data_IF_840012495488
#
_entry.id   IF_840012495488
#
_cell.length_a   1.000
_cell.length_b   1.000
_cell.length_c   1.000
_cell.angle_alpha   90.00
_cell.angle_beta   90.00
_cell.angle_gamma   90.00
#
_symmetry.space_group_name_H-M   'P 1'
#
loop_
_entity.id
_entity.type
_entity.pdbx_description
1 polymer ?
#
# COMPACT_ATOMS: atom_id res chain seq x y z
N UNK A 1 4.22 -13.22 20.40
CA UNK A 1 4.35 -14.05 21.33
C UNK A 1 4.27 -15.50 20.17
N UNK A 2 6.00 -15.89 21.28
CA UNK A 2 5.91 -17.28 20.75
C UNK A 2 5.29 -18.51 21.88
N UNK A 3 4.72 -19.14 20.92
CA UNK A 3 4.09 -20.44 21.46
C UNK A 3 4.98 -21.44 21.22
N UNK A 4 5.22 -21.75 22.32
CA UNK A 4 6.21 -23.55 22.37
C UNK A 4 4.89 -24.66 22.97
N UNK A 5 5.48 -25.67 21.35
CA UNK A 5 4.70 -26.82 21.66
C UNK A 5 5.74 -27.88 21.82
N UNK A 6 5.39 -28.18 22.91
CA UNK A 6 6.26 -29.26 23.09
C UNK A 6 5.41 -30.57 23.24
N UNK A 7 5.86 -31.43 21.71
CA UNK A 7 5.13 -32.55 21.63
C UNK A 7 6.48 -33.67 21.25
N UNK A 8 6.54 -34.78 22.05
CA UNK A 8 7.70 -35.49 21.39
C UNK A 8 7.52 -36.68 20.31
N UNK A 9 7.98 -36.24 19.13
CA UNK A 9 7.53 -36.69 18.35
C UNK A 9 8.19 -36.53 17.01
N UNK A 10 9.58 -37.04 16.37
CA UNK A 10 9.58 -37.79 14.84
C UNK A 10 9.41 -36.82 13.55
N UNK A 11 9.10 -35.80 13.39
CA UNK A 11 9.12 -35.15 12.19
C UNK A 11 8.83 -33.51 12.32
N UNK A 12 8.69 -32.84 13.61
CA UNK A 12 8.15 -31.67 13.51
C UNK A 12 9.05 -30.25 13.86
N UNK A 13 7.81 -29.42 13.09
CA UNK A 13 8.59 -27.87 13.74
C UNK A 13 8.84 -27.41 14.86
N UNK A 14 9.96 -27.18 15.13
CA UNK A 14 10.08 -26.68 16.86
C UNK A 14 9.46 -25.46 17.03
N UNK A 15 9.30 -24.70 16.20
CA UNK A 15 9.08 -23.38 16.35
C UNK A 15 8.41 -22.71 15.31
N UNK A 16 6.88 -22.41 15.43
CA UNK A 16 6.40 -21.48 14.53
C UNK A 16 5.92 -19.95 14.77
N UNK A 17 5.63 -19.35 13.97
CA UNK A 17 4.64 -18.17 14.19
C UNK A 17 4.91 -17.41 13.49
N UNK A 18 4.28 -16.13 13.04
CA UNK A 18 3.89 -15.22 12.10
C UNK A 18 4.73 -13.95 12.12
N UNK A 19 5.12 -13.82 11.21
CA UNK A 19 6.36 -12.57 10.55
C UNK A 19 5.94 -11.91 9.45
N UNK A 20 5.55 -10.85 10.00
CA UNK A 20 5.18 -9.59 8.11
C UNK A 20 4.08 -10.24 7.52
N UNK A 21 3.34 -11.37 7.80
CA UNK A 21 2.19 -11.63 6.98
C UNK A 21 2.53 -12.92 6.60
N UNK A 22 3.54 -13.77 6.44
CA UNK A 22 4.65 -14.63 6.36
C UNK A 22 4.15 -15.82 7.87
N UNK A 23 4.15 -16.96 7.36
CA UNK A 23 4.01 -18.17 8.63
C UNK A 23 5.21 -18.60 8.50
N UNK A 24 6.01 -18.47 9.39
CA UNK A 24 8.00 -18.97 9.56
C UNK A 24 7.29 -20.36 10.57
N UNK A 25 7.79 -21.48 9.62
CA UNK A 25 8.21 -22.64 10.12
C UNK A 25 9.19 -23.13 10.14
N UNK A 26 9.82 -23.17 11.70
CA UNK A 26 11.05 -23.33 11.93
C UNK A 26 11.71 -24.68 12.28
N UNK A 27 12.86 -25.76 12.27
CA UNK A 27 13.22 -26.68 12.20
C UNK A 27 14.42 -26.82 12.89
N UNK A 28 14.91 -26.95 13.97
CA UNK A 28 16.08 -26.89 14.63
C UNK A 28 16.67 -28.14 14.65
N UNK A 29 17.66 -28.50 14.18
CA UNK A 29 18.78 -29.73 14.84
C UNK A 29 19.68 -29.54 14.86
N UNK A 30 20.50 -30.19 16.32
CA UNK A 30 21.67 -30.76 16.35
C UNK A 30 22.37 -31.96 16.42
N UNK A 31 22.51 -31.89 15.11
CA UNK A 31 23.38 -32.84 14.47
C UNK A 31 24.92 -32.78 14.57
N UNK A 32 25.44 -33.98 14.51
CA UNK A 32 26.70 -34.12 14.38
C UNK A 32 27.72 -34.06 13.25
N UNK A 33 26.31 -35.07 12.12
CA UNK A 33 26.97 -35.34 10.93
C UNK A 33 26.36 -33.92 9.83
N UNK A 34 26.90 -34.13 8.34
CA UNK A 34 26.04 -33.12 7.48
C UNK A 34 24.63 -33.38 7.53
N UNK A 35 24.09 -32.55 6.68
CA UNK A 35 23.21 -32.55 6.61
C UNK A 35 22.74 -32.56 4.78
N UNK A 36 22.18 -34.36 4.76
CA UNK A 36 22.19 -34.71 3.17
C UNK A 36 20.79 -34.10 2.92
N UNK A 37 20.29 -34.23 1.39
CA UNK A 37 19.36 -34.08 0.49
C UNK A 37 17.71 -34.42 1.62
N UNK A 38 18.13 -35.96 1.82
CA UNK A 38 16.88 -36.21 2.22
C UNK A 38 16.18 -35.61 3.46
N UNK A 39 17.16 -34.72 4.31
CA UNK A 39 16.40 -34.03 5.38
C UNK A 39 15.64 -32.95 4.80
N UNK A 40 16.60 -32.24 3.77
CA UNK A 40 15.46 -31.11 3.56
C UNK A 40 14.45 -31.57 2.43
N UNK A 41 14.44 -32.72 1.79
CA UNK A 41 13.47 -32.76 1.04
C UNK A 41 12.48 -33.44 2.28
N UNK A 42 12.67 -33.44 3.04
CA UNK A 42 11.60 -34.39 4.29
C UNK A 42 10.57 -33.18 4.67
N UNK A 43 11.40 -32.24 5.10
CA UNK A 43 11.49 -30.13 5.50
C UNK A 43 10.61 -30.26 4.62
N UNK A 44 10.53 -30.06 3.33
CA UNK A 44 10.57 -29.10 2.63
C UNK A 44 8.73 -29.83 2.21
N UNK A 45 8.41 -30.96 2.52
CA UNK A 45 7.17 -31.88 2.44
C UNK A 45 6.21 -31.40 3.63
N UNK A 46 6.65 -30.85 4.36
CA UNK A 46 6.09 -30.32 5.63
C UNK A 46 5.66 -28.66 5.37
N UNK A 47 6.56 -28.02 4.77
CA UNK A 47 6.23 -26.66 4.09
C UNK A 47 5.18 -26.57 3.28
N UNK A 48 5.11 -27.57 1.92
CA UNK A 48 4.10 -28.03 1.16
C UNK A 48 2.66 -28.13 1.55
N UNK A 49 2.63 -28.06 2.63
CA UNK A 49 1.11 -28.34 3.46
C UNK A 49 0.69 -27.00 3.14
N UNK A 50 1.52 -26.04 3.44
CA UNK A 50 1.10 -24.24 3.76
C UNK A 50 0.70 -23.99 2.28
N UNK A 51 0.50 -22.47 2.31
CA UNK A 51 0.45 -21.52 1.37
C UNK A 51 1.55 -20.99 0.97
N UNK A 52 2.43 -21.70 -0.53
CA UNK A 52 3.86 -21.43 -0.28
C UNK A 52 4.05 -20.05 -0.81
N UNK A 53 3.03 -19.03 -0.80
CA UNK A 53 3.68 -17.61 -1.26
C UNK A 53 3.52 -17.17 -0.07
N UNK A 54 3.22 -17.60 0.69
CA UNK A 54 3.10 -16.98 2.66
C UNK A 54 3.85 -17.57 3.57
N UNK A 55 4.43 -18.94 2.90
CA UNK A 55 5.44 -19.44 4.39
C UNK A 55 6.47 -20.03 3.95
N UNK A 56 7.70 -19.90 5.18
CA UNK A 56 8.91 -19.31 4.80
C UNK A 56 9.39 -20.77 5.69
N UNK A 57 10.20 -21.86 4.89
CA UNK A 57 10.82 -22.72 6.00
C UNK A 57 12.53 -22.44 6.21
N UNK A 58 12.59 -22.28 7.73
CA UNK A 58 13.63 -22.45 8.16
C UNK A 58 14.56 -23.36 8.67
N UNK A 59 15.49 -24.10 8.17
CA UNK A 59 16.11 -25.41 8.61
C UNK A 59 17.32 -24.68 9.39
N UNK A 60 17.27 -24.84 10.65
CA UNK A 60 18.96 -24.10 11.42
C UNK A 60 19.61 -25.30 12.08
N UNK A 61 21.26 -25.68 11.94
CA UNK A 61 21.40 -26.12 12.34
C UNK A 61 23.02 -25.73 13.30
N UNK A 62 22.95 -26.90 14.19
CA UNK A 62 24.36 -25.84 15.03
C UNK A 62 25.85 -26.29 14.28
N UNK A 63 26.41 -26.93 13.45
CA UNK A 63 27.46 -27.45 12.57
C UNK A 63 27.90 -26.77 11.67
N UNK A 64 29.14 -26.48 12.38
CA UNK A 64 29.98 -25.16 10.69
C UNK A 64 30.02 -25.79 9.51
N UNK A 65 29.52 -25.45 8.24
CA UNK A 65 29.12 -25.96 7.07
C UNK A 65 28.69 -27.26 6.91
N UNK A 66 27.96 -27.65 7.94
CA UNK A 66 26.64 -28.59 7.92
C UNK A 66 26.21 -29.19 7.56
N UNK A 67 25.58 -28.47 5.81
CA UNK A 67 25.00 -28.70 4.86
C UNK A 67 25.82 -29.28 3.78
N UNK A 68 25.54 -30.57 3.18
CA UNK A 68 25.95 -30.94 2.14
C UNK A 68 25.88 -30.13 0.66
N UNK A 69 26.65 -30.28 -0.33
CA UNK A 69 26.29 -29.90 -1.78
C UNK A 69 25.37 -29.81 -2.18
N UNK A 70 24.97 -31.00 -1.83
CA UNK A 70 23.20 -31.40 -2.89
C UNK A 70 22.39 -30.64 -2.12
N UNK A 71 22.37 -30.53 -0.32
CA UNK A 71 21.06 -30.22 0.57
C UNK A 71 21.21 -28.66 -0.12
N UNK A 72 22.13 -28.09 -0.22
CA UNK A 72 22.27 -26.66 -0.06
C UNK A 72 21.29 -26.52 -2.08
N UNK A 73 21.96 -27.14 -2.88
CA UNK A 73 21.74 -27.10 -4.19
C UNK A 73 19.92 -27.67 -4.32
N UNK A 74 19.46 -28.46 -3.57
CA UNK A 74 18.16 -28.58 -3.33
C UNK A 74 16.98 -27.24 -2.76
N UNK A 75 17.61 -27.22 -2.05
CA UNK A 75 17.17 -25.78 -1.10
C UNK A 75 16.93 -24.90 -1.99
N UNK A 76 17.78 -24.17 -2.84
CA UNK A 76 17.72 -23.20 -3.80
C UNK A 76 17.46 -23.37 -5.01
N UNK A 77 16.62 -25.26 -5.12
CA UNK A 77 16.18 -25.17 -6.36
C UNK A 77 14.84 -25.01 -5.96
N UNK A 78 14.48 -25.46 -4.83
CA UNK A 78 12.99 -25.62 -4.21
C UNK A 78 11.94 -24.38 -5.13
N UNK A 79 10.69 -24.90 -4.87
CA UNK A 79 9.24 -23.72 -5.30
C UNK A 79 8.90 -23.59 -3.90
N UNK A 80 9.45 -24.06 -2.62
CA UNK A 80 8.95 -23.47 -1.57
C UNK A 80 10.17 -22.24 -1.04
N UNK A 81 9.99 -21.07 -0.39
CA UNK A 81 10.78 -20.35 0.41
C UNK A 81 11.57 -21.61 1.55
N UNK A 82 12.79 -21.51 1.31
CA UNK A 82 13.18 -22.87 2.10
C UNK A 82 14.80 -21.83 2.63
N UNK A 83 14.74 -21.58 3.58
CA UNK A 83 16.28 -21.00 3.84
C UNK A 83 17.49 -22.01 5.19
N UNK A 84 18.20 -22.54 4.67
CA UNK A 84 19.20 -23.03 5.40
C UNK A 84 20.31 -21.61 6.42
N UNK A 85 20.40 -22.29 7.61
CA UNK A 85 20.62 -21.99 8.09
C UNK A 85 21.79 -22.44 9.48
N UNK A 86 22.54 -21.58 9.74
CA UNK A 86 23.57 -22.62 10.81
C UNK A 86 23.69 -21.05 12.44
N UNK A 87 23.95 -21.92 13.24
CA UNK A 87 24.12 -20.93 14.51
C UNK A 87 24.76 -19.99 14.08
N UNK A 88 25.86 -20.72 13.78
CA UNK A 88 27.55 -19.24 13.66
C UNK A 88 27.37 -18.66 12.46
N UNK A 89 26.16 -18.90 12.19
CA UNK A 89 26.33 -17.73 10.62
C UNK A 89 24.43 -16.59 10.93
N UNK A 90 24.24 -17.05 11.92
CA UNK A 90 23.01 -16.14 11.73
C UNK A 90 23.17 -15.11 11.64
N UNK A 91 24.02 -14.06 12.46
CA UNK A 91 24.39 -12.88 12.39
C UNK A 91 24.64 -12.58 10.87
N UNK A 92 24.80 -12.72 10.12
CA UNK A 92 25.35 -13.02 8.74
C UNK A 92 24.39 -13.22 7.85
N UNK A 93 23.44 -14.35 7.58
CA UNK A 93 22.47 -15.28 7.20
C UNK A 93 21.27 -14.28 7.37
N UNK A 94 21.04 -13.94 8.14
CA UNK A 94 20.01 -13.07 8.68
C UNK A 94 19.69 -11.54 7.45
N UNK A 95 20.80 -10.27 7.75
CA UNK A 95 20.57 -9.71 6.87
C UNK A 95 20.56 -9.86 5.37
N UNK A 96 21.63 -11.07 5.29
CA UNK A 96 21.74 -11.46 3.36
C UNK A 96 20.39 -12.03 3.00
N UNK A 97 19.71 -12.50 3.66
CA UNK A 97 18.19 -13.05 3.12
C UNK A 97 17.66 -12.05 2.86
N UNK A 98 17.49 -10.94 4.01
CA UNK A 98 16.73 -9.71 3.84
C UNK A 98 16.81 -8.86 2.97
N UNK A 99 18.10 -8.97 2.14
CA UNK A 99 18.64 -8.26 1.50
C UNK A 99 18.08 -8.97 0.02
N UNK A 100 17.87 -9.97 -0.24
CA UNK A 100 17.49 -11.06 -1.19
C UNK A 100 15.47 -10.30 -1.07
N UNK A 101 15.26 -10.80 -0.15
CA UNK A 101 13.77 -10.11 -0.10
C UNK A 101 13.39 -9.03 -0.60
N UNK A 102 14.31 -8.13 0.08
CA UNK A 102 14.03 -6.54 -0.42
C UNK A 102 14.53 -6.10 -1.43
N UNK A 103 15.00 -7.11 -2.62
CA UNK A 103 15.19 -6.85 -4.20
C UNK A 103 13.90 -7.68 -4.72
N UNK A 104 13.08 -8.00 -4.19
CA UNK A 104 11.61 -8.37 -4.72
C UNK A 104 11.10 -6.72 -5.37
N UNK A 105 10.75 -6.80 -6.51
CA UNK A 105 10.37 -5.55 -7.35
C UNK A 105 9.21 -5.19 -7.02
N UNK A 106 8.44 -5.95 -6.50
CA UNK A 106 7.35 -5.56 -6.29
C UNK A 106 7.13 -3.96 -5.13
N UNK A 107 7.87 -4.21 -4.37
CA UNK A 107 7.93 -2.70 -3.28
C UNK A 107 8.26 -1.61 -4.76
N UNK A 108 9.22 -1.39 -5.39
CA UNK A 108 9.48 -0.10 -6.02
C UNK A 108 9.10 0.14 -7.07
N UNK A 109 8.07 -1.22 -7.75
CA UNK A 109 6.72 -1.47 -8.92
C UNK A 109 5.71 -0.70 -8.31
N UNK A 110 5.32 -0.83 -6.98
CA UNK A 110 4.30 -0.42 -6.06
C UNK A 110 4.67 0.99 -5.68
N UNK A 111 5.81 1.57 -5.52
CA UNK A 111 5.97 2.92 -5.75
C UNK A 111 5.68 3.76 -6.53
N UNK A 112 6.28 3.65 -7.90
CA UNK A 112 6.15 3.73 -9.30
C UNK A 112 4.65 3.63 -9.75
N UNK A 113 4.21 2.66 -8.55
CA UNK A 113 2.39 3.22 -9.61
C UNK A 113 1.88 3.97 -8.62
N UNK A 114 2.14 4.32 -7.41
CA UNK A 114 1.84 5.29 -6.55
C UNK A 114 2.46 6.73 -6.89
N UNK A 115 3.50 6.95 -7.11
CA UNK A 115 3.49 8.09 -7.90
C UNK A 115 2.78 8.54 -9.14
N UNK A 116 3.04 8.06 -10.03
CA UNK A 116 1.95 7.92 -11.22
C UNK A 116 0.73 8.22 -10.72
N UNK A 117 -0.32 7.69 -9.72
CA UNK A 117 -1.46 7.80 -9.67
C UNK A 117 -1.71 9.13 -8.46
N UNK A 118 -0.79 9.76 -8.01
CA UNK A 118 -0.25 10.89 -7.69
C UNK A 118 -0.53 12.22 -8.79
N UNK A 119 0.59 11.62 -9.62
CA UNK A 119 0.43 13.00 -10.36
C UNK A 119 -0.96 13.10 -11.54
N UNK A 120 -1.05 12.06 -11.63
CA UNK A 120 -2.93 11.97 -12.49
C UNK A 120 -3.73 12.45 -11.21
N UNK A 121 -4.18 12.60 -9.81
CA UNK A 121 -4.56 13.52 -9.28
C UNK A 121 -4.21 14.78 -9.20
N UNK A 122 -3.17 15.19 -9.21
CA UNK A 122 -2.54 16.37 -9.43
C UNK A 122 -3.20 17.33 -10.53
N UNK A 123 -3.09 16.49 -11.69
CA UNK A 123 -3.51 17.04 -13.19
C UNK A 123 -4.99 17.48 -13.00
N UNK A 124 -5.92 16.13 -12.33
CA UNK A 124 -7.29 16.37 -11.94
C UNK A 124 -7.68 17.40 -11.32
N UNK A 125 -7.20 17.68 -10.14
CA UNK A 125 -6.81 18.75 -8.85
C UNK A 125 -6.84 20.27 -10.03
N UNK A 126 -5.51 20.28 -10.90
CA UNK A 126 -5.41 21.95 -11.50
C UNK A 126 -6.89 21.93 -12.86
N UNK A 127 -6.77 20.98 -12.92
CA UNK A 127 -8.15 21.32 -14.32
C UNK A 127 -9.61 21.44 -13.96
N UNK A 128 -10.08 21.56 -12.27
CA UNK A 128 -11.02 21.26 -11.26
C UNK A 128 -11.06 22.69 -11.03
N UNK A 129 -9.72 23.06 -10.56
CA UNK A 129 -9.30 24.49 -10.30
C UNK A 129 -9.85 25.38 -10.94
N UNK A 130 -9.36 25.08 -12.53
CA UNK A 130 -9.64 26.36 -13.71
C UNK A 130 -10.92 26.44 -14.03
N UNK A 131 -11.75 25.48 -13.50
CA UNK A 131 -13.15 25.04 -13.95
C UNK A 131 -13.78 25.81 -12.70
N UNK A 132 -13.53 25.78 -11.81
CA UNK A 132 -14.07 26.34 -10.35
C UNK A 132 -13.70 28.28 -10.70
N UNK A 133 -12.66 28.48 -11.49
CA UNK A 133 -12.09 30.23 -11.66
C UNK A 133 -13.05 30.28 -12.22
N UNK A 134 -13.34 29.78 -13.38
CA UNK A 134 -14.63 29.99 -14.82
C UNK A 134 -15.87 30.31 -13.96
N UNK A 135 -16.36 29.40 -13.06
CA UNK A 135 -17.96 29.47 -12.72
C UNK A 135 -17.78 30.67 -11.52
N UNK A 136 -16.55 31.08 -11.16
CA UNK A 136 -16.69 31.95 -10.43
C UNK A 136 -17.01 33.67 -10.92
N UNK A 137 -16.15 33.18 -12.08
CA UNK A 137 -15.66 34.36 -13.09
C UNK A 137 -17.53 34.78 -13.59
N UNK A 138 -18.18 33.84 -14.19
CA UNK A 138 -19.11 33.87 -14.32
C UNK A 138 -20.54 34.06 -13.66
N UNK A 139 -20.27 33.37 -12.16
CA UNK A 139 -20.90 34.15 -11.19
C UNK A 139 -20.97 35.62 -10.75
N UNK A 140 -19.87 36.06 -10.77
CA UNK A 140 -19.75 37.43 -10.71
C UNK A 140 -19.99 38.58 -11.88
N UNK A 141 -20.16 38.10 -12.87
CA UNK A 141 -20.87 38.95 -14.20
C UNK A 141 -22.49 38.73 -14.03
N UNK A 142 -22.97 36.96 -13.80
CA UNK A 142 -24.21 37.48 -13.65
C UNK A 142 -24.73 38.55 -12.45
N UNK A 143 -24.36 38.43 -11.28
CA UNK A 143 -24.90 39.46 -9.99
C UNK A 143 -24.66 40.56 -10.94
N UNK A 144 -23.62 41.08 -11.30
CA UNK A 144 -23.49 42.50 -12.05
C UNK A 144 -24.37 42.99 -13.08
N UNK A 145 -24.83 41.93 -14.04
CA UNK A 145 -26.21 42.55 -14.78
C UNK A 145 -27.46 42.38 -13.87
N UNK A 146 -27.22 41.24 -13.35
CA UNK A 146 -28.63 41.24 -12.11
C UNK A 146 -28.88 43.46 -11.43
N UNK A 147 -27.29 43.49 -11.01
CA UNK A 147 -27.43 44.48 -9.76
C UNK A 147 -28.42 45.74 -11.54
N UNK A 148 -27.68 45.99 -12.60
CA UNK A 148 -27.92 46.42 -13.68
C UNK A 148 -28.84 47.26 -13.97
N UNK A 149 -29.81 45.74 -13.92
CA UNK A 149 -31.15 45.38 -14.32
C UNK A 149 -31.50 46.26 -12.80
N UNK A 150 -31.63 45.74 -12.26
CA UNK A 150 -32.28 46.67 -10.82
C UNK A 150 -32.13 48.33 -10.73
N UNK A 151 -30.92 48.67 -10.87
CA UNK A 151 -30.17 49.95 -11.13
C UNK A 151 -31.78 50.73 -11.86
N UNK A 152 -31.53 50.07 -13.20
CA UNK A 152 -32.45 50.47 -14.16
C UNK A 152 -33.77 50.60 -13.71
N UNK A 153 -34.27 49.16 -12.92
CA UNK A 153 -36.09 49.55 -12.78
C UNK A 153 -36.23 50.63 -11.98
N UNK A 154 -35.35 50.30 -10.70
CA UNK A 154 -35.59 51.83 -9.40
C UNK A 154 -34.93 53.25 -10.55
N UNK A 155 -34.49 53.57 -11.14
CA UNK A 155 -34.60 54.24 -11.93
C UNK A 155 -36.11 54.70 -13.00
N UNK A 156 -36.77 53.99 -13.99
CA UNK A 156 -38.29 54.35 -14.16
C UNK A 156 -39.29 54.11 -13.07
N UNK A 157 -39.32 53.38 -12.12
CA UNK A 157 -39.92 53.43 -11.10
C UNK A 157 -40.06 54.95 -10.39
N UNK A 158 -39.02 55.51 -10.47
CA UNK A 158 -38.86 56.71 -9.50
C UNK A 158 -39.73 57.95 -11.04
N UNK A 159 -39.10 57.83 -12.05
CA UNK A 159 -39.30 58.28 -13.02
C UNK A 159 -41.21 58.46 -13.08
N UNK A 160 -41.73 57.53 -13.36
CA UNK A 160 -42.93 57.21 -13.12
C UNK A 160 -43.60 58.25 -11.95
N UNK A 161 -43.42 57.61 -10.77
CA UNK A 161 -43.65 58.38 -9.41
C UNK A 161 -43.04 60.10 -9.81
N UNK A 162 -42.56 60.33 -9.77
CA UNK A 162 -41.94 61.87 -10.24
C UNK A 162 -43.27 62.42 -11.66
N UNK A 163 -43.39 61.66 -12.56
CA UNK A 163 -44.75 61.79 -13.51
C UNK A 163 -46.21 62.28 -13.12
N UNK A 164 -46.20 61.16 -12.07
CA UNK A 164 -47.68 60.95 -11.28
C UNK A 164 -47.56 62.00 -10.41
N UNK A 165 -46.75 62.63 -9.57
CA UNK A 165 -47.16 63.60 -9.03
C UNK A 165 -47.14 64.97 -9.17
N UNK A 166 -46.61 65.12 -10.54
CA UNK A 166 -46.62 66.43 -11.14
C UNK A 166 -48.55 66.18 -12.09
N UNK A 167 -49.03 65.48 -12.15
CA UNK A 167 -50.16 65.05 -12.85
C UNK A 167 -51.13 65.32 -11.89
N UNK A 168 -51.08 64.63 -10.48
CA UNK A 168 -51.83 65.23 -9.34
C UNK A 168 -51.61 66.52 -9.29
N UNK A 169 -50.41 67.68 -9.28
CA UNK A 169 -51.11 68.74 -9.29
C UNK A 169 -51.25 69.67 -10.01
N UNK A 170 -51.26 68.97 -11.47
CA UNK A 170 -51.95 69.76 -12.40
C UNK A 170 -54.03 69.63 -12.60
N UNK A 171 -54.53 68.54 -11.82
CA UNK A 171 -54.95 68.14 -11.84
C UNK A 171 -56.07 69.06 -10.74
N UNK A 172 -55.24 69.38 -9.60
CA UNK A 172 -55.74 70.30 -8.36
C UNK A 172 -55.78 71.59 -8.82
N UNK A 173 -55.38 72.13 -10.18
CA UNK A 173 -55.60 73.73 -10.66
C UNK A 173 -56.61 73.94 -11.46
N UNK A 174 -56.86 72.74 -12.19
CA UNK A 174 -57.95 73.17 -13.15
C UNK A 174 -59.27 72.50 -12.75
#
# INVERSE_FOLDING_TARGET
MVNRIQSKGDGHIDIFGNYNHYLLLIQCKNYTNKIEVDYICAFESVIARFDKDKTIGIYVISVKDGYTKGSIKRANSSECYLLLMNIWDLDQDIPKYLSKISKDNSVEEKLYNIEKRINEIIETFQSQEKLIRKIRNDQIKLENNQIKLEISRIRKEDKQKKISFINSILLFLT
#
